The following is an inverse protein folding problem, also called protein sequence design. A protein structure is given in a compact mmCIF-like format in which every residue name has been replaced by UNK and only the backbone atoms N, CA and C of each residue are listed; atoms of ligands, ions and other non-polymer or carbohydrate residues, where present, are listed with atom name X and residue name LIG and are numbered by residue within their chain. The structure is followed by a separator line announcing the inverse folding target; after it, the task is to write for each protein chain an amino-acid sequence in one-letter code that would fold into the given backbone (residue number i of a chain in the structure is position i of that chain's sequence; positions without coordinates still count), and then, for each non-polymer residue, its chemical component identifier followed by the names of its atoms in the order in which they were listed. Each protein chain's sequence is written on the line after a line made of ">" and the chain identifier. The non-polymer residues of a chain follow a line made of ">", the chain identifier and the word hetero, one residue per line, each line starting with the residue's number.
data_IF_232708445376
#
_entry.id   IF_232708445376
#
_cell.length_a   1.000
_cell.length_b   1.000
_cell.length_c   1.000
_cell.angle_alpha   90.00
_cell.angle_beta   90.00
_cell.angle_gamma   90.00
#
_symmetry.space_group_name_H-M   'P 1'
#
loop_
_entity.id
_entity.type
_entity.pdbx_description
1 polymer ?
#
# COMPACT_ATOMS: atom_id res chain seq x y z
N UNK A 1 -11.25 3.28 -24.70
CA UNK A 1 -12.61 2.99 -23.51
C UNK A 1 -12.59 4.64 -22.96
N UNK A 2 -13.48 5.17 -22.55
CA UNK A 2 -13.43 6.06 -21.87
C UNK A 2 -13.45 5.61 -19.87
N UNK A 3 -12.85 6.98 -19.34
CA UNK A 3 -12.47 6.49 -17.80
C UNK A 3 -12.82 5.51 -16.89
N UNK A 4 -14.71 5.96 -17.17
CA UNK A 4 -15.34 4.63 -16.74
C UNK A 4 -15.26 3.54 -17.33
N UNK A 5 -15.07 3.38 -18.36
CA UNK A 5 -15.22 1.80 -19.03
C UNK A 5 -13.61 1.14 -18.67
N UNK A 6 -12.30 2.15 -18.61
CA UNK A 6 -11.26 1.62 -17.76
C UNK A 6 -11.40 1.58 -16.66
N UNK A 7 -12.05 2.31 -15.58
CA UNK A 7 -12.84 2.06 -14.74
C UNK A 7 -13.10 0.33 -14.23
N UNK A 8 -13.71 0.26 -14.67
CA UNK A 8 -14.71 -1.21 -14.85
C UNK A 8 -13.60 -2.13 -15.20
N UNK A 9 -12.91 -1.97 -16.12
CA UNK A 9 -11.70 -2.90 -16.32
C UNK A 9 -10.91 -3.35 -15.82
N UNK A 10 -10.47 -2.41 -14.86
CA UNK A 10 -9.21 -2.25 -14.43
C UNK A 10 -9.73 -2.66 -12.53
N UNK A 11 -10.63 -2.46 -12.06
CA UNK A 11 -11.52 -2.14 -10.61
C UNK A 11 -10.01 -1.15 -10.02
N UNK A 12 -9.91 0.36 -10.74
CA UNK A 12 -9.34 1.52 -10.10
C UNK A 12 -10.23 2.22 -10.35
N UNK A 13 -10.61 3.53 -9.25
CA UNK A 13 -11.42 4.38 -9.02
C UNK A 13 -11.24 5.32 -10.38
N UNK A 14 -11.91 5.50 -10.95
CA UNK A 14 -11.80 6.81 -11.86
C UNK A 14 -11.08 8.14 -11.26
N UNK A 15 -11.34 8.34 -9.93
CA UNK A 15 -10.96 9.64 -9.03
C UNK A 15 -8.79 9.15 -8.88
N UNK A 16 -9.22 7.62 -8.65
CA UNK A 16 -7.32 7.30 -9.36
C UNK A 16 -6.65 7.49 -10.58
N UNK A 17 -7.89 6.60 -11.29
CA UNK A 17 -7.03 6.73 -12.75
C UNK A 17 -6.72 8.54 -13.32
N UNK A 18 -7.51 9.49 -12.89
CA UNK A 18 -7.03 10.97 -13.02
C UNK A 18 -6.09 11.13 -12.24
N UNK A 19 -5.69 10.78 -10.82
CA UNK A 19 -4.45 11.33 -10.45
C UNK A 19 -3.42 10.16 -11.22
N UNK A 20 -3.53 9.42 -11.62
CA UNK A 20 -2.49 8.41 -12.04
C UNK A 20 -1.92 9.29 -13.18
N UNK A 21 -2.80 9.86 -14.26
CA UNK A 21 -2.63 10.52 -15.07
C UNK A 21 -1.98 11.80 -14.92
N UNK A 22 -2.20 12.82 -13.56
CA UNK A 22 -1.42 13.94 -13.22
C UNK A 22 -0.33 14.16 -12.85
N UNK A 23 0.10 12.65 -12.35
CA UNK A 23 1.36 12.37 -11.99
C UNK A 23 2.44 11.54 -12.86
N UNK A 24 1.62 11.16 -14.04
CA UNK A 24 2.31 11.04 -15.04
C UNK A 24 2.64 9.31 -14.88
N UNK A 25 2.11 8.68 -14.07
CA UNK A 25 2.60 7.02 -13.99
C UNK A 25 1.55 6.34 -14.77
N UNK A 26 0.11 6.37 -15.23
CA UNK A 26 -0.76 6.03 -16.42
C UNK A 26 -1.14 6.91 -16.94
N UNK A 27 -0.17 7.22 -18.39
CA UNK A 27 -1.09 8.13 -18.72
C UNK A 27 -1.99 7.57 -20.23
N UNK A 28 -3.59 8.79 -20.28
CA UNK A 28 -3.99 7.71 -21.47
C UNK A 28 -3.91 7.71 -22.83
N UNK A 29 -4.15 6.40 -23.58
CA UNK A 29 -3.93 6.28 -24.95
C UNK A 29 -4.11 7.05 -26.05
N UNK A 30 -4.99 7.94 -25.75
CA UNK A 30 -5.02 9.50 -26.32
C UNK A 30 -5.90 10.24 -26.05
N UNK A 31 -6.50 11.74 -26.16
CA UNK A 31 -7.92 12.08 -26.16
C UNK A 31 -8.83 12.34 -26.71
N UNK A 32 -9.94 12.87 -26.35
CA UNK A 32 -10.97 13.38 -27.79
C UNK A 32 -10.72 14.90 -28.23
N UNK A 33 -11.29 14.96 -29.22
CA UNK A 33 -11.34 16.16 -29.88
C UNK A 33 -12.03 17.03 -28.82
N UNK A 34 -12.69 16.61 -27.85
CA UNK A 34 -13.43 17.29 -26.60
C UNK A 34 -12.29 17.48 -25.59
N UNK A 35 -11.25 16.90 -25.77
CA UNK A 35 -10.50 16.64 -24.43
C UNK A 35 -10.45 15.28 -23.37
N UNK A 36 -11.57 14.41 -23.51
CA UNK A 36 -11.58 13.23 -22.61
C UNK A 36 -10.63 12.48 -22.66
N UNK A 37 -10.60 11.79 -21.99
CA UNK A 37 -9.31 10.64 -21.69
C UNK A 37 -9.91 9.22 -22.54
N UNK A 38 -8.87 8.60 -22.88
CA UNK A 38 -9.27 7.40 -24.04
C UNK A 38 -7.93 6.27 -23.70
N UNK A 39 -8.49 5.16 -23.41
CA UNK A 39 -8.07 4.29 -22.71
C UNK A 39 -7.92 2.89 -23.55
N UNK A 40 -6.74 2.30 -23.81
CA UNK A 40 -6.50 0.61 -24.63
C UNK A 40 -6.08 -0.24 -23.36
N UNK A 41 -6.08 -1.40 -23.71
CA UNK A 41 -5.86 -2.42 -22.93
C UNK A 41 -4.85 -2.73 -22.26
N UNK A 42 -3.55 -1.70 -22.68
CA UNK A 42 -2.36 -1.16 -22.43
C UNK A 42 -2.77 -0.76 -20.82
N UNK A 43 -2.94 0.06 -21.55
CA UNK A 43 -3.30 0.91 -20.07
C UNK A 43 -4.09 0.45 -18.74
N UNK A 44 -5.10 -0.15 -19.56
CA UNK A 44 -6.09 -1.24 -17.99
C UNK A 44 -5.00 -2.31 -17.36
N UNK A 45 -4.07 -3.06 -18.16
CA UNK A 45 -3.49 -3.72 -17.84
C UNK A 45 -2.03 -3.08 -16.42
N UNK A 46 -2.00 -1.70 -17.36
CA UNK A 46 -1.03 -0.95 -16.13
C UNK A 46 -1.67 -0.30 -14.81
N UNK A 47 -2.70 -0.59 -14.69
CA UNK A 47 -4.02 -0.06 -13.64
C UNK A 47 -4.23 -1.20 -13.11
N UNK A 48 -4.42 -2.36 -13.25
CA UNK A 48 -4.21 -3.79 -12.66
C UNK A 48 -2.96 -4.10 -12.31
N UNK A 49 -1.79 -3.67 -12.41
CA UNK A 49 -0.42 -3.61 -12.07
C UNK A 49 -0.20 -3.17 -10.97
N UNK A 50 -0.69 -1.67 -10.60
CA UNK A 50 -0.65 -0.76 -9.83
C UNK A 50 -1.56 -1.47 -8.49
N UNK A 51 -2.65 -1.39 -8.95
CA UNK A 51 -4.01 -2.36 -8.08
C UNK A 51 -3.06 -3.48 -7.39
N UNK A 52 -2.67 -4.36 -7.78
CA UNK A 52 -2.25 -5.34 -7.12
C UNK A 52 -1.03 -4.70 -6.40
N UNK A 53 -0.23 -4.28 -7.18
CA UNK A 53 1.18 -3.96 -6.14
C UNK A 53 0.77 -2.59 -5.16
N UNK A 54 -0.18 -1.65 -4.96
CA UNK A 54 -0.63 -1.34 -3.98
C UNK A 54 -1.24 -1.98 -3.05
N UNK A 55 -1.65 -3.55 -3.50
CA UNK A 55 -2.58 -4.11 -2.36
C UNK A 55 -1.14 -4.98 -1.97
N UNK A 56 -0.24 -5.14 -2.14
CA UNK A 56 0.80 -5.37 -1.92
C UNK A 56 1.68 -4.79 -0.55
N UNK A 57 1.29 -3.15 -0.37
CA UNK A 57 2.00 -2.56 0.27
C UNK A 57 3.04 -1.54 -0.40
N UNK A 58 3.21 -1.96 -1.37
CA UNK A 58 4.05 -0.85 -2.35
C UNK A 58 3.87 0.55 -2.10
N UNK A 59 4.96 1.50 -1.77
CA UNK A 59 4.80 2.75 -2.20
C UNK A 59 4.23 3.51 -4.12
N UNK A 60 3.86 4.41 -3.74
CA UNK A 60 4.02 4.70 -5.06
C UNK A 60 5.19 5.20 -6.18
N UNK A 61 6.28 5.60 -5.78
CA UNK A 61 7.82 5.59 -6.26
C UNK A 61 8.15 4.26 -6.30
N UNK A 62 7.73 3.02 -5.65
CA UNK A 62 8.51 1.79 -5.81
C UNK A 62 7.25 1.17 -7.07
N UNK A 63 6.18 1.76 -7.39
CA UNK A 63 5.43 1.11 -8.37
C UNK A 63 5.37 1.88 -9.30
N UNK A 64 6.37 3.07 -9.14
CA UNK A 64 6.49 3.90 -10.36
C UNK A 64 8.10 3.26 -11.34
N UNK A 65 8.49 2.70 -10.47
CA UNK A 65 9.89 1.64 -10.70
C UNK A 65 9.75 0.51 -11.24
N UNK A 66 8.70 -0.13 -10.57
CA UNK A 66 8.48 -1.17 -11.05
C UNK A 66 7.71 -1.40 -12.54
N UNK A 67 6.89 -0.54 -12.53
CA UNK A 67 6.26 -0.06 -13.94
C UNK A 67 7.25 0.20 -15.15
N UNK A 68 7.92 0.87 -14.76
CA UNK A 68 9.15 1.10 -15.75
C UNK A 68 10.04 -0.23 -15.89
N UNK A 69 10.22 -1.31 -14.94
CA UNK A 69 10.98 -2.50 -14.75
C UNK A 69 9.81 -2.78 -15.76
N UNK A 70 8.41 -3.30 -15.46
CA UNK A 70 7.98 -4.12 -16.70
C UNK A 70 7.59 -3.63 -18.06
N UNK A 71 7.71 -2.47 -18.01
CA UNK A 71 7.79 -1.94 -19.84
C UNK A 71 9.32 -2.11 -20.54
N UNK A 72 10.13 -2.08 -19.57
CA UNK A 72 11.58 -2.60 -20.09
C UNK A 72 11.97 -4.16 -19.96
N UNK A 73 11.62 -4.85 -21.42
CA UNK A 73 12.01 -6.22 -21.74
C UNK A 73 13.27 -6.77 -21.97
N UNK A 74 13.70 -5.91 -21.54
CA UNK A 74 15.15 -6.22 -21.46
C UNK A 74 15.75 -5.73 -19.63
N UNK A 75 14.78 -5.60 -18.71
CA UNK A 75 15.29 -6.07 -17.94
C UNK A 75 15.95 -7.08 -17.12
N UNK A 76 17.02 -7.14 -15.91
CA UNK A 76 17.14 -8.49 -15.43
C UNK A 76 16.09 -8.61 -14.26
N UNK A 77 15.72 -9.63 -13.83
CA UNK A 77 14.66 -10.12 -13.21
C UNK A 77 15.47 -10.04 -11.42
N UNK A 78 16.88 -10.02 -11.27
CA UNK A 78 17.16 -10.01 -10.06
C UNK A 78 16.84 -8.24 -9.65
N UNK A 79 16.77 -7.37 -10.33
CA UNK A 79 16.41 -6.14 -9.84
C UNK A 79 14.92 -6.31 -9.76
N UNK A 80 13.93 -6.50 -10.13
CA UNK A 80 12.46 -6.80 -9.94
C UNK A 80 12.38 -7.69 -7.97
N UNK A 81 13.34 -8.46 -8.35
CA UNK A 81 13.68 -9.69 -6.89
C UNK A 81 14.57 -8.52 -5.59
N UNK A 82 15.45 -7.82 -6.34
CA UNK A 82 15.69 -6.73 -5.00
C UNK A 82 14.83 -6.07 -4.62
N UNK A 83 13.61 -5.21 -5.21
CA UNK A 83 12.83 -4.54 -4.86
C UNK A 83 11.67 -5.09 -4.25
N UNK A 84 11.17 -6.45 -4.46
CA UNK A 84 10.74 -7.29 -3.21
C UNK A 84 10.91 -8.03 -2.23
N UNK A 85 12.20 -8.08 -2.24
CA UNK A 85 13.32 -8.24 -1.43
C UNK A 85 12.89 -7.25 -0.18
N UNK A 86 13.57 -6.10 -0.95
CA UNK A 86 13.68 -4.57 0.10
C UNK A 86 11.78 -4.90 1.18
N UNK A 87 11.25 -4.30 0.06
CA UNK A 87 9.39 -4.63 0.62
C UNK A 87 9.52 -5.48 1.71
N UNK A 88 9.38 -6.71 1.55
CA UNK A 88 9.62 -8.41 2.62
C UNK A 88 10.33 -7.72 3.45
N UNK A 89 11.85 -7.37 3.66
CA UNK A 89 11.93 -7.11 4.65
C UNK A 89 11.58 -5.95 5.64
N UNK A 90 10.73 -5.03 4.98
CA UNK A 90 10.38 -3.44 5.66
C UNK A 90 8.99 -4.46 6.54
N UNK A 91 8.36 -5.13 5.46
CA UNK A 91 7.30 -5.96 5.75
C UNK A 91 7.21 -7.03 7.01
N UNK A 92 8.53 -7.67 7.31
CA UNK A 92 8.94 -8.36 8.37
C UNK A 92 9.01 -6.85 9.85
N UNK A 93 9.43 -6.33 9.14
CA UNK A 93 10.33 -5.41 10.42
C UNK A 93 8.46 -5.04 11.22
N UNK A 94 7.74 -4.73 10.48
CA UNK A 94 6.77 -3.65 10.70
C UNK A 94 5.46 -4.86 11.57
N UNK A 95 5.88 -6.49 11.11
CA UNK A 95 5.03 -7.47 11.82
C UNK A 95 5.83 -7.36 12.62
N UNK A 96 7.10 -7.90 13.17
CA UNK A 96 7.49 -7.96 14.64
C UNK A 96 7.25 -6.56 15.34
N UNK A 97 7.37 -5.29 14.45
CA UNK A 97 6.33 -4.43 15.60
C UNK A 97 5.21 -4.34 16.19
N UNK A 98 4.58 -4.50 15.16
CA UNK A 98 2.99 -5.17 15.68
C UNK A 98 2.53 -5.91 16.00
N UNK A 99 3.80 -7.60 16.57
CA UNK A 99 3.75 -8.47 17.45
C UNK A 99 4.16 -7.93 18.63
N UNK A 100 5.44 -6.87 18.93
CA UNK A 100 5.89 -6.79 20.11
C UNK A 100 4.31 -5.78 20.72
N UNK A 101 3.91 -4.77 20.04
CA UNK A 101 2.47 -3.91 20.74
C UNK A 101 1.54 -5.01 21.39
N UNK A 102 1.30 -5.98 20.43
CA UNK A 102 -0.16 -6.76 20.58
C UNK A 102 0.63 -7.76 22.09
N UNK A 103 2.01 -8.10 22.20
CA UNK A 103 2.70 -8.97 23.51
C UNK A 103 2.59 -7.74 24.44
N UNK A 104 2.65 -6.45 24.36
CA UNK A 104 2.76 -5.19 25.68
C UNK A 104 1.30 -5.55 25.89
N UNK A 105 0.56 -5.12 25.15
CA UNK A 105 -1.04 -5.39 25.37
C UNK A 105 -1.65 -6.35 26.30
N UNK A 106 -1.50 -7.49 25.52
CA UNK A 106 -1.78 -8.44 26.08
C UNK A 106 -0.85 -9.04 27.40
N UNK A 107 -0.16 -8.41 27.88
CA UNK A 107 0.68 -8.58 29.08
C UNK A 107 0.10 -7.63 30.23
N UNK A 108 -0.72 -5.95 29.57
CA UNK A 108 -1.06 -5.50 30.40
C UNK A 108 -2.62 -6.01 30.82
N UNK A 109 -3.50 -6.30 29.93
CA UNK A 109 -4.55 -6.80 29.74
C UNK A 109 -4.67 -7.86 31.20
N UNK A 110 -3.77 -9.30 31.01
CA UNK A 110 -3.93 -10.01 31.85
C UNK A 110 -3.15 -9.46 33.07
N UNK A 111 -2.66 -8.33 32.98
CA UNK A 111 -2.27 -8.10 34.56
C UNK A 111 -3.75 -7.10 35.44
N UNK A 112 -4.99 -6.27 34.15
CA UNK A 112 -5.88 -6.04 34.74
C UNK A 112 -7.08 -7.13 35.28
N UNK A 113 -7.61 -6.97 36.80
CA UNK A 113 -8.78 -7.73 36.84
C UNK A 113 -10.17 -7.47 36.29
N UNK A 114 -10.20 -6.41 35.40
CA UNK A 114 -11.19 -6.34 34.46
C UNK A 114 -12.36 -5.71 35.64
N UNK A 115 -12.70 -5.35 36.54
CA UNK A 115 -13.45 -5.35 38.02
C UNK A 115 -13.83 -3.85 38.00
N UNK A 116 -14.28 -3.73 38.86
CA UNK A 116 -15.18 -1.97 38.88
C UNK A 116 -13.72 -1.11 40.07
N UNK A 117 -12.94 -1.86 40.19
CA UNK A 117 -11.98 -1.27 40.71
C UNK A 117 -11.04 -0.53 40.04
N UNK A 118 -10.49 1.30 40.48
CA UNK A 118 -9.98 1.97 39.77
C UNK A 118 -8.48 1.71 39.04
N UNK A 119 -7.94 0.46 39.52
CA UNK A 119 -6.71 0.12 39.36
C UNK A 119 -6.56 -0.33 37.98
N UNK A 120 -5.77 0.53 37.15
CA UNK A 120 -5.64 -0.03 35.65
C UNK A 120 -4.17 -0.25 35.68
N UNK A 121 -3.10 -1.45 34.98
CA UNK A 121 -1.97 -1.01 34.83
C UNK A 121 -2.01 -0.39 33.39
N UNK A 122 -3.10 -0.78 32.33
CA UNK A 122 -2.99 -0.30 31.31
C UNK A 122 -3.29 1.40 31.13
N UNK A 123 -3.47 1.96 31.70
CA UNK A 123 -3.88 3.10 32.16
C UNK A 123 -2.22 3.86 32.74
N UNK A 124 -2.37 3.33 33.77
CA UNK A 124 -0.70 3.43 34.38
C UNK A 124 0.49 3.42 33.09
N UNK A 125 0.63 2.53 32.91
CA UNK A 125 1.32 2.64 31.26
C UNK A 125 1.21 3.40 30.23
N UNK A 126 -0.17 3.63 30.21
CA UNK A 126 -0.06 4.74 29.15
C UNK A 126 0.33 6.33 29.47
N UNK A 127 0.26 6.49 30.57
CA UNK A 127 0.46 7.46 31.55
C UNK A 127 2.05 7.89 31.19
N UNK A 128 2.78 6.55 31.30
CA UNK A 128 3.94 6.75 31.02
C UNK A 128 4.64 6.97 32.65
N UNK A 129 3.76 6.58 33.46
CA UNK A 129 4.48 6.52 35.32
C UNK A 129 4.90 5.68 35.25
N UNK A 130 4.71 4.18 34.57
CA UNK A 130 5.05 2.87 35.15
C UNK A 130 6.30 2.73 34.50
N UNK A 131 7.35 2.53 36.26
CA UNK A 131 9.04 2.12 35.69
C UNK A 131 9.36 0.68 35.51
N UNK A 132 9.81 0.95 34.01
CA UNK A 132 10.33 0.07 33.22
C UNK A 132 11.24 -0.99 34.02
N UNK A 133 11.28 -2.09 34.28
CA UNK A 133 11.83 -3.08 34.48
C UNK A 133 12.79 -3.48 33.89
#
# INVERSE_FOLDING_TARGET
>A
MNIGQASKASGVSTKMIRYYDEIGLVRPASRTGSNYREYDDRQVNELRFIKRARGLGFAVAEIQHLLSLWRDRARPSREVKAIAERHLADLDARIAEMQAMADTLRRLSDCCAGDDRPDCPILEDLTGKRETV
#
